data_IF_793993970702
#
_entry.id   IF_793993970702
#
_cell.length_a   1.000
_cell.length_b   1.000
_cell.length_c   1.000
_cell.angle_alpha   90.00
_cell.angle_beta   90.00
_cell.angle_gamma   90.00
#
_symmetry.space_group_name_H-M   'P 1'
#
loop_
_entity.id
_entity.type
_entity.pdbx_description
1 polymer ?
#
# COMPACT_ATOMS: atom_id res chain seq x y z
N UNK A 1 32.89 -61.18 -22.31
CA UNK A 1 31.93 -60.80 -21.55
C UNK A 1 31.96 -58.92 -21.29
N UNK A 2 30.53 -58.50 -22.09
CA UNK A 2 30.20 -57.58 -22.27
C UNK A 2 29.87 -57.05 -21.74
N UNK A 3 30.22 -55.71 -21.09
CA UNK A 3 29.62 -54.54 -20.16
C UNK A 3 28.60 -53.64 -20.93
N UNK A 4 27.29 -53.79 -20.66
CA UNK A 4 26.51 -52.83 -20.61
C UNK A 4 26.49 -51.77 -19.85
N UNK A 5 26.71 -49.99 -20.94
CA UNK A 5 27.05 -49.31 -20.22
C UNK A 5 24.82 -48.74 -19.78
N UNK A 6 24.64 -48.50 -19.09
CA UNK A 6 23.00 -47.72 -18.27
C UNK A 6 23.20 -46.50 -18.57
N UNK A 7 22.78 -45.60 -19.40
CA UNK A 7 22.64 -44.18 -19.39
C UNK A 7 21.68 -43.50 -17.86
N UNK A 8 22.17 -42.54 -17.25
CA UNK A 8 21.79 -42.27 -15.80
C UNK A 8 21.05 -40.81 -16.72
N UNK A 9 20.05 -40.56 -17.16
CA UNK A 9 18.93 -39.29 -16.91
C UNK A 9 18.51 -38.87 -16.09
N UNK A 10 19.85 -37.34 -15.67
CA UNK A 10 19.55 -36.79 -14.91
C UNK A 10 18.20 -36.04 -15.35
N UNK A 11 17.02 -36.26 -14.76
CA UNK A 11 16.01 -34.98 -14.94
C UNK A 11 16.21 -33.68 -14.20
N UNK A 12 16.33 -32.99 -14.72
CA UNK A 12 16.18 -31.68 -14.42
C UNK A 12 15.19 -30.65 -13.94
N UNK A 13 14.48 -30.99 -12.72
CA UNK A 13 13.45 -30.55 -12.15
C UNK A 13 13.65 -29.28 -12.56
N UNK A 14 12.97 -28.64 -13.03
CA UNK A 14 12.93 -26.76 -13.14
C UNK A 14 11.69 -26.60 -12.19
N UNK A 15 12.03 -25.53 -11.48
CA UNK A 15 11.27 -25.09 -10.69
C UNK A 15 10.96 -23.81 -10.93
N UNK A 16 9.73 -23.58 -11.33
CA UNK A 16 8.93 -22.84 -12.16
C UNK A 16 9.08 -21.45 -10.80
N UNK A 17 9.43 -20.96 -10.55
CA UNK A 17 9.14 -19.71 -9.62
C UNK A 17 7.86 -19.07 -10.03
N UNK A 18 7.02 -20.04 -9.68
CA UNK A 18 5.33 -19.16 -10.23
C UNK A 18 5.69 -17.76 -9.29
N UNK A 19 6.08 -16.30 -10.23
CA UNK A 19 5.83 -15.59 -10.00
C UNK A 19 3.76 -15.06 -8.97
N UNK A 20 3.79 -15.37 -8.08
CA UNK A 20 2.40 -15.10 -7.06
C UNK A 20 2.20 -13.59 -7.67
N UNK A 21 0.42 -13.86 -8.57
CA UNK A 21 0.40 -13.00 -9.10
C UNK A 21 -0.02 -11.46 -8.02
N UNK A 22 0.29 -10.66 -8.38
CA UNK A 22 0.07 -9.20 -7.56
C UNK A 22 -1.35 -9.10 -7.24
N UNK A 23 -1.75 -8.83 -6.41
CA UNK A 23 -3.19 -9.42 -5.68
C UNK A 23 -3.42 -8.55 -4.71
N UNK A 24 -4.24 -7.37 -4.37
CA UNK A 24 -5.34 -6.95 -3.64
C UNK A 24 -6.36 -7.60 -2.74
N UNK A 25 -6.11 -8.18 -1.62
CA UNK A 25 -7.40 -8.94 -1.12
C UNK A 25 -7.73 -8.04 0.42
N UNK A 26 -8.63 -8.77 0.98
CA UNK A 26 -9.24 -8.01 2.31
C UNK A 26 -10.70 -7.70 2.11
N UNK A 27 -11.44 -7.72 3.41
CA UNK A 27 -13.10 -7.44 3.23
C UNK A 27 -13.30 -6.05 2.60
N UNK A 28 -12.18 -5.37 1.99
CA UNK A 28 -12.87 -3.83 1.45
C UNK A 28 -13.32 -4.58 -0.08
N UNK A 29 -13.01 -5.48 -0.60
CA UNK A 29 -12.73 -5.75 -2.10
C UNK A 29 -14.89 -6.66 -2.10
N UNK A 30 -15.49 -6.86 -0.90
CA UNK A 30 -16.78 -6.86 -0.98
C UNK A 30 -17.70 -5.84 -0.88
N UNK A 31 -17.03 -4.46 -0.75
CA UNK A 31 -17.75 -3.44 -1.29
C UNK A 31 -17.27 -2.34 -2.19
N UNK A 32 -15.95 -2.60 -2.91
CA UNK A 32 -15.35 -1.62 -3.79
C UNK A 32 -14.66 -2.57 -4.79
N UNK A 33 -14.99 -2.43 -5.97
CA UNK A 33 -13.82 -3.02 -7.36
C UNK A 33 -12.64 -2.48 -7.24
N UNK A 34 -11.48 -3.35 -6.64
CA UNK A 34 -10.21 -3.36 -6.55
C UNK A 34 -9.51 -3.24 -8.12
N UNK A 35 -10.24 -4.05 -9.04
CA UNK A 35 -9.50 -4.39 -10.24
C UNK A 35 -8.85 -3.02 -11.01
N UNK A 36 -7.30 -3.72 -11.25
CA UNK A 36 -6.64 -2.73 -11.50
C UNK A 36 -5.64 -3.40 -12.30
N UNK A 37 -4.66 -2.42 -13.45
CA UNK A 37 -3.70 -3.08 -14.52
C UNK A 37 -2.56 -2.34 -14.32
N UNK A 38 -1.84 -1.60 -13.13
CA UNK A 38 -0.80 -0.92 -12.93
C UNK A 38 -0.54 -0.78 -11.88
N UNK A 39 0.46 -0.91 -11.45
CA UNK A 39 1.07 -0.49 -9.35
C UNK A 39 2.09 0.27 -10.00
N UNK A 40 2.47 1.55 -9.71
CA UNK A 40 3.07 2.80 -9.57
C UNK A 40 3.62 2.91 -7.80
N UNK A 41 5.14 3.30 -7.86
CA UNK A 41 5.51 3.96 -7.04
C UNK A 41 5.99 5.04 -7.00
N UNK A 42 5.57 6.18 -6.26
CA UNK A 42 5.84 7.43 -6.03
C UNK A 42 6.61 8.10 -4.81
N UNK A 43 7.53 8.91 -5.32
CA UNK A 43 7.86 10.06 -4.10
C UNK A 43 7.50 11.17 -4.13
N UNK A 44 6.78 11.83 -3.27
CA UNK A 44 6.69 13.75 -3.27
C UNK A 44 7.07 13.71 -1.84
N UNK A 45 8.31 14.73 -1.75
CA UNK A 45 8.91 15.03 -0.54
C UNK A 45 8.94 13.49 0.51
N UNK A 46 9.00 14.24 1.50
CA UNK A 46 9.10 13.20 2.82
C UNK A 46 8.03 11.91 2.21
N UNK A 47 7.19 11.63 1.52
CA UNK A 47 6.21 10.76 1.57
C UNK A 47 6.10 9.96 0.13
N UNK A 48 6.24 8.14 0.73
CA UNK A 48 6.18 7.37 -0.08
C UNK A 48 4.53 7.31 -0.61
N UNK A 49 4.22 6.67 -1.91
CA UNK A 49 2.52 6.31 -2.13
C UNK A 49 2.89 5.47 -3.36
N UNK A 50 2.13 3.81 -2.95
CA UNK A 50 1.89 2.85 -3.90
C UNK A 50 0.32 3.10 -4.35
N UNK A 51 0.30 2.78 -5.62
CA UNK A 51 -0.88 3.20 -6.46
C UNK A 51 -1.38 2.08 -7.46
N UNK A 52 -2.02 1.73 -7.16
CA UNK A 52 -3.00 0.76 -7.99
C UNK A 52 -3.80 1.56 -9.06
N UNK A 53 -3.36 1.65 -10.50
CA UNK A 53 -4.02 2.16 -11.46
C UNK A 53 -4.87 1.24 -12.04
N UNK A 54 -5.82 2.17 -13.11
CA UNK A 54 -6.42 1.53 -14.33
C UNK A 54 -6.86 2.45 -15.53
N UNK A 55 -6.99 2.05 -16.45
CA UNK A 55 -6.89 3.41 -17.71
C UNK A 55 -8.66 3.10 -17.69
N UNK A 56 -9.37 4.57 -17.71
CA UNK A 56 -10.72 4.73 -17.47
C UNK A 56 -10.48 6.26 -18.78
N UNK A 57 -11.32 5.69 -20.11
CA UNK A 57 -11.66 6.52 -21.26
C UNK A 57 -10.33 7.67 -21.22
N UNK A 58 -10.02 8.55 -21.25
CA UNK A 58 -9.17 9.07 -21.62
C UNK A 58 -8.16 9.77 -20.35
N UNK A 59 -8.49 8.98 -19.02
CA UNK A 59 -7.74 9.45 -17.86
C UNK A 59 -7.45 8.34 -17.14
N UNK A 60 -6.86 8.39 -15.92
CA UNK A 60 -6.45 7.00 -14.97
C UNK A 60 -6.95 7.11 -13.50
N UNK A 61 -8.05 6.25 -13.32
CA UNK A 61 -8.71 6.21 -12.45
C UNK A 61 -7.71 5.57 -11.01
N UNK A 62 -7.46 6.04 -9.70
CA UNK A 62 -6.69 5.17 -8.80
C UNK A 62 -7.57 4.54 -8.44
N UNK A 63 -7.61 3.31 -8.28
CA UNK A 63 -8.17 2.26 -7.70
C UNK A 63 -8.56 1.82 -6.46
N UNK A 64 -6.80 2.31 -5.79
CA UNK A 64 -6.28 2.53 -4.10
C UNK A 64 -5.01 3.24 -4.44
N UNK A 65 -4.91 3.60 -3.39
CA UNK A 65 -3.38 4.45 -2.73
C UNK A 65 -3.22 4.30 -1.86
N UNK A 66 -2.18 3.48 -1.37
CA UNK A 66 -1.72 3.60 0.50
C UNK A 66 -0.12 4.67 0.18
N UNK A 67 -0.31 5.43 0.91
CA UNK A 67 0.87 6.68 0.95
C UNK A 67 1.35 6.39 2.64
N UNK A 68 2.60 6.52 2.84
CA UNK A 68 3.22 6.71 4.18
C UNK A 68 4.17 7.94 4.23
N UNK A 69 4.01 8.61 5.46
CA UNK A 69 4.67 9.70 5.45
C UNK A 69 6.41 8.95 6.36
N UNK A 70 7.40 9.75 5.69
CA UNK A 70 8.46 9.41 6.09
C UNK A 70 9.09 9.75 7.76
N UNK A 71 8.82 11.26 7.67
CA UNK A 71 8.84 11.81 8.83
C UNK A 71 10.55 11.79 9.80
N UNK A 72 11.40 12.04 8.67
CA UNK A 72 12.99 11.47 8.81
C UNK A 72 13.53 10.40 8.91
N UNK A 73 12.22 9.39 8.83
CA UNK A 73 12.61 7.91 8.87
C UNK A 73 13.46 7.81 7.12
N UNK A 74 14.41 7.07 7.29
CA UNK A 74 15.35 6.19 6.66
C UNK A 74 14.37 4.93 6.00
N UNK A 75 13.81 4.59 4.93
CA UNK A 75 13.04 3.81 4.45
C UNK A 75 14.40 2.45 3.98
N UNK A 76 14.44 1.54 4.74
CA UNK A 76 15.59 0.42 4.06
C UNK A 76 14.96 -0.88 3.87
N UNK A 77 15.66 -1.37 2.61
CA UNK A 77 15.01 -2.96 2.33
C UNK A 77 14.66 -3.83 3.82
N UNK A 78 13.64 -4.28 3.35
CA UNK A 78 12.94 -4.92 4.57
C UNK A 78 12.63 -4.54 5.42
N UNK A 79 12.51 -3.12 5.94
CA UNK A 79 12.05 -2.22 7.22
C UNK A 79 10.20 -2.52 6.77
N UNK A 80 10.13 -2.30 8.15
CA UNK A 80 8.53 -2.68 8.56
C UNK A 80 7.90 -1.76 8.85
N UNK A 81 7.25 -0.88 7.99
CA UNK A 81 6.57 0.73 8.29
C UNK A 81 5.27 0.60 8.88
N UNK A 82 5.27 0.81 10.48
CA UNK A 82 3.54 0.88 10.78
C UNK A 82 3.05 2.13 10.62
N UNK A 83 2.17 1.50 9.67
CA UNK A 83 0.97 2.57 8.79
C UNK A 83 0.47 3.55 9.93
N UNK A 84 -0.32 2.82 11.17
CA UNK A 84 -0.97 2.90 12.18
C UNK A 84 -0.21 3.81 13.29
N UNK A 85 0.96 4.31 13.12
CA UNK A 85 1.77 5.00 13.95
C UNK A 85 1.12 6.38 13.76
N UNK A 86 0.42 7.03 15.10
CA UNK A 86 0.23 8.22 15.30
C UNK A 86 1.60 9.52 14.78
N UNK A 87 1.72 10.40 13.89
CA UNK A 87 2.81 11.17 13.55
C UNK A 87 3.00 12.52 14.83
N UNK A 88 4.19 12.28 15.18
CA UNK A 88 4.20 13.86 16.35
C UNK A 88 4.21 14.61 15.95
N UNK A 89 3.38 15.29 16.41
CA UNK A 89 2.96 16.83 16.32
C UNK A 89 2.72 17.71 15.66
N UNK A 90 2.19 17.17 14.72
CA UNK A 90 1.18 18.67 13.93
C UNK A 90 0.06 18.82 14.81
N UNK A 91 0.49 18.83 16.37
CA UNK A 91 -0.19 19.51 17.82
C UNK A 91 0.50 21.06 17.53
N UNK A 92 -0.36 21.78 17.28
CA UNK A 92 -0.10 23.24 17.69
C UNK A 92 1.06 23.91 17.26
N UNK A 93 0.98 23.67 15.91
CA UNK A 93 1.75 24.96 14.91
C UNK A 93 0.30 25.79 14.76
N UNK A 94 0.09 27.01 15.29
CA UNK A 94 -0.89 27.66 14.59
C UNK A 94 -2.52 27.22 14.58
N UNK A 95 -2.81 26.91 16.27
CA UNK A 95 -4.26 27.42 16.21
C UNK A 95 -3.99 28.60 16.36
N UNK A 96 -4.45 29.29 15.57
CA UNK A 96 -4.31 31.03 15.94
C UNK A 96 -5.79 30.93 16.24
N UNK A 97 -5.49 31.90 17.82
CA UNK A 97 -6.57 32.44 18.67
C UNK A 97 -8.02 32.37 18.45
N UNK A 98 -8.49 31.38 17.49
CA UNK A 98 -9.91 30.71 17.25
C UNK A 98 -9.82 29.51 17.83
N UNK A 99 -9.28 28.91 18.97
CA UNK A 99 -9.76 27.31 19.28
C UNK A 99 -10.58 26.14 18.77
N UNK A 100 -10.44 26.26 17.73
CA UNK A 100 -11.80 25.20 17.07
C UNK A 100 -11.14 23.52 17.63
N UNK A 101 -11.82 23.42 19.13
CA UNK A 101 -12.17 22.18 19.48
C UNK A 101 -13.07 21.43 18.62
N UNK A 102 -12.37 20.33 17.97
CA UNK A 102 -13.80 19.13 16.91
C UNK A 102 -14.72 19.68 18.40
N UNK A 103 -15.71 18.96 17.67
CA UNK A 103 -17.13 19.12 19.10
C UNK A 103 -17.38 17.43 19.72
N UNK A 104 -16.06 16.69 19.49
CA UNK A 104 -16.06 15.43 20.24
C UNK A 104 -14.89 15.76 21.20
N UNK A 105 -14.24 17.02 20.83
CA UNK A 105 -12.78 17.06 22.12
C UNK A 105 -10.95 16.54 21.62
N UNK A 106 -11.80 15.61 20.48
CA UNK A 106 -10.60 14.93 20.19
C UNK A 106 -9.64 15.86 19.26
N UNK A 107 -8.02 15.59 19.32
CA UNK A 107 -7.53 15.92 18.23
C UNK A 107 -7.62 15.26 17.17
N UNK A 108 -7.37 16.02 16.10
CA UNK A 108 -6.97 15.70 14.51
C UNK A 108 -5.98 14.31 15.05
N UNK A 109 -5.99 13.07 14.79
CA UNK A 109 -4.86 12.08 15.27
C UNK A 109 -4.28 11.94 13.64
N UNK A 110 -3.20 12.74 13.11
CA UNK A 110 -2.38 12.34 11.74
C UNK A 110 -1.50 10.89 12.17
N UNK A 111 -1.88 10.48 10.77
CA UNK A 111 -1.40 8.71 11.02
C UNK A 111 -0.06 8.77 10.13
N UNK A 112 0.81 8.28 10.15
CA UNK A 112 1.47 7.97 8.76
C UNK A 112 0.93 7.54 7.67
N UNK A 113 0.20 6.25 7.87
CA UNK A 113 -0.06 5.64 6.79
C UNK A 113 -1.46 6.46 6.37
N UNK A 114 -1.66 6.49 5.27
CA UNK A 114 -3.29 7.21 4.39
C UNK A 114 -3.74 6.37 3.08
N UNK A 115 -4.49 6.06 3.33
CA UNK A 115 -5.38 5.52 2.54
C UNK A 115 -6.29 5.86 1.27
N UNK A 116 -6.41 6.37 0.39
CA UNK A 116 -7.22 6.71 -0.61
C UNK A 116 -7.59 6.29 -1.81
N UNK A 117 -8.75 6.32 -2.27
CA UNK A 117 -8.97 6.08 -3.88
C UNK A 117 -9.52 7.33 -4.59
N UNK A 118 -9.39 7.53 -6.05
CA UNK A 118 -9.47 8.53 -7.03
C UNK A 118 -10.08 7.87 -8.14
N UNK A 119 -11.49 7.30 -8.31
CA UNK A 119 -12.13 6.68 -9.31
C UNK A 119 -13.30 7.62 -10.12
N UNK A 120 -13.00 8.23 -10.86
CA UNK A 120 -14.01 8.84 -11.77
C UNK A 120 -16.09 8.17 -11.47
N UNK A 121 -16.35 9.17 -11.27
CA UNK A 121 -17.95 9.15 -10.79
C UNK A 121 -17.71 8.23 -8.96
N UNK A 122 -17.12 8.05 -8.20
CA UNK A 122 -16.82 7.65 -7.36
C UNK A 122 -16.48 8.89 -6.08
N UNK A 123 -17.29 9.32 -5.06
CA UNK A 123 -17.34 10.21 -4.27
C UNK A 123 -16.43 9.86 -3.05
N UNK A 124 -16.08 8.40 -2.73
CA UNK A 124 -15.52 7.87 -1.78
C UNK A 124 -14.23 8.36 -1.99
N UNK A 125 -13.26 8.95 -1.66
CA UNK A 125 -12.13 9.29 -1.95
C UNK A 125 -10.74 9.01 -0.83
N UNK A 126 -11.34 9.16 0.52
CA UNK A 126 -10.64 8.46 2.05
C UNK A 126 -11.33 7.78 2.46
N UNK A 127 -10.32 6.77 3.08
CA UNK A 127 -10.78 5.89 4.33
C UNK A 127 -10.88 6.21 5.32
N UNK A 128 -11.12 5.61 6.85
CA UNK A 128 -11.06 5.40 8.06
C UNK A 128 -9.72 5.81 8.36
N UNK A 129 -9.05 5.85 9.63
CA UNK A 129 -7.58 6.28 10.46
C UNK A 129 -7.37 4.19 10.16
N UNK A 130 -6.48 4.16 10.16
CA UNK A 130 -5.52 3.12 10.50
C UNK A 130 -5.63 2.55 11.62
N UNK A 131 -5.88 1.42 12.23
CA UNK A 131 -6.24 0.77 13.79
C UNK A 131 -4.77 -0.25 13.70
N UNK A 132 -4.45 -0.74 12.44
CA UNK A 132 -3.60 -1.60 12.36
C UNK A 132 -2.85 -1.85 10.95
N UNK A 133 -1.75 -1.78 10.64
CA UNK A 133 -1.33 -2.06 9.40
C UNK A 133 0.47 -1.76 8.66
N UNK A 134 1.12 -2.08 8.10
CA UNK A 134 2.28 -1.99 7.63
C UNK A 134 2.63 -1.74 6.75
N UNK A 135 3.25 -1.39 5.84
CA UNK A 135 4.00 -1.69 4.56
C UNK A 135 5.41 -2.15 4.45
N UNK A 136 6.22 -2.32 3.35
CA UNK A 136 7.74 -3.36 3.58
C UNK A 136 7.72 -3.05 1.72
N UNK A 137 9.20 -2.67 1.85
CA UNK A 137 9.79 -2.56 0.76
C UNK A 137 10.95 -3.83 0.30
N UNK A 138 10.73 -5.11 -0.07
CA UNK A 138 11.45 -6.01 -0.50
C UNK A 138 13.20 -5.31 -0.75
N UNK A 139 13.22 -4.05 -1.58
CA UNK A 139 13.88 -3.69 -3.16
C UNK A 139 14.08 -2.24 -2.59
N UNK A 140 15.26 -1.78 -2.72
CA UNK A 140 16.08 -0.48 -2.80
C UNK A 140 15.02 0.28 -4.32
N UNK A 141 13.79 1.42 -4.36
CA UNK A 141 13.58 2.30 -5.00
C UNK A 141 14.42 2.80 -6.28
N UNK A 142 14.59 2.56 -7.07
CA UNK A 142 15.57 3.64 -8.31
C UNK A 142 14.40 3.96 -9.73
N UNK A 143 14.55 5.00 -9.60
CA UNK A 143 13.89 5.78 -11.05
C UNK A 143 13.69 4.42 -11.96
N UNK A 144 12.61 4.55 -12.68
CA UNK A 144 12.08 3.73 -14.23
C UNK A 144 12.34 2.18 -13.33
N UNK A 145 12.69 1.86 -12.29
CA UNK A 145 13.04 0.25 -11.95
C UNK A 145 11.48 -0.03 -11.38
N UNK A 146 11.83 -1.33 -10.72
CA UNK A 146 10.57 -2.41 -10.05
C UNK A 146 10.78 -2.13 -8.72
N UNK A 147 9.77 -2.18 -8.03
CA UNK A 147 10.26 -2.69 -6.43
C UNK A 147 9.19 -3.52 -6.17
N UNK A 148 9.40 -4.58 -5.57
CA UNK A 148 8.57 -5.35 -5.09
C UNK A 148 8.78 -4.80 -3.27
N UNK A 149 7.02 -5.48 -2.62
CA UNK A 149 6.49 -5.20 -1.35
C UNK A 149 5.70 -5.93 -0.91
N UNK A 150 5.03 -5.81 0.35
CA UNK A 150 3.90 -5.90 0.54
C UNK A 150 3.24 -4.70 1.38
N UNK A 151 2.15 -5.02 2.04
CA UNK A 151 1.12 -3.74 2.89
C UNK A 151 -0.23 -4.73 3.14
N UNK A 152 -0.60 -4.32 4.70
CA UNK A 152 -1.78 -4.94 5.19
C UNK A 152 -2.07 -3.77 5.77
N UNK A 153 -3.21 -3.46 6.09
CA UNK A 153 -4.03 -2.20 6.50
C UNK A 153 -5.54 -2.86 7.14
N UNK A 154 -6.02 -2.48 8.48
CA UNK A 154 -6.98 -2.46 9.54
C UNK A 154 -7.44 -1.23 9.48
N UNK A 155 -8.84 -0.77 9.07
CA UNK A 155 -9.05 0.15 9.40
C UNK A 155 -10.09 0.16 10.93
N UNK A 156 -10.17 1.26 11.26
CA UNK A 156 -11.03 1.80 12.07
C UNK A 156 -12.34 1.06 12.40
N UNK A 157 -12.58 1.32 13.43
CA UNK A 157 -14.38 0.51 13.74
C UNK A 157 -14.68 1.89 13.91
N UNK A 158 -15.66 2.33 13.23
CA UNK A 158 -16.82 3.77 13.14
C UNK A 158 -17.95 2.86 12.16
N UNK A 159 -18.72 4.21 12.14
CA UNK A 159 -19.75 3.92 11.48
C UNK A 159 -19.87 4.02 9.58
N UNK A 160 -18.88 5.19 9.37
CA UNK A 160 -18.30 5.20 8.10
C UNK A 160 -17.94 4.30 7.15
N UNK A 161 -17.99 4.60 5.76
CA UNK A 161 -17.32 3.72 4.34
C UNK A 161 -15.92 3.05 5.19
N UNK A 162 -15.86 1.77 4.75
CA UNK A 162 -14.33 1.08 5.14
C UNK A 162 -14.61 1.03 6.64
N UNK A 163 -15.20 1.12 7.36
CA UNK A 163 -14.62 1.14 8.62
C UNK A 163 -14.57 -0.09 8.99
N UNK A 164 -13.82 -0.81 9.67
CA UNK A 164 -13.72 -2.20 10.49
C UNK A 164 -13.18 -3.26 9.24
N UNK A 165 -12.82 -2.68 8.01
CA UNK A 165 -12.29 -3.40 6.63
C UNK A 165 -10.96 -3.36 6.28
N UNK A 166 -10.49 -4.83 6.11
CA UNK A 166 -9.59 -4.79 5.64
C UNK A 166 -9.08 -5.17 4.22
N UNK A 167 -7.68 -4.24 3.86
CA UNK A 167 -6.79 -4.36 2.64
C UNK A 167 -5.34 -4.99 2.85
N UNK A 168 -5.31 -5.92 1.91
CA UNK A 168 -3.89 -6.11 2.13
C UNK A 168 -3.19 -6.58 0.80
N UNK A 169 -1.70 -7.16 0.61
CA UNK A 169 -1.29 -7.83 -0.73
C UNK A 169 0.25 -7.39 -1.17
N UNK A 170 0.61 -8.11 -1.63
CA UNK A 170 2.03 -7.91 -2.33
C UNK A 170 2.11 -7.10 -3.08
N UNK A 171 2.79 -6.84 -3.60
CA UNK A 171 3.10 -5.59 -4.89
C UNK A 171 4.37 -5.55 -5.58
N UNK A 172 4.03 -5.40 -6.96
CA UNK A 172 5.31 -5.19 -7.91
C UNK A 172 5.01 -3.81 -8.89
N UNK A 173 5.75 -3.18 -8.11
CA UNK A 173 5.31 -1.41 -8.55
C UNK A 173 6.79 -1.41 -8.95
N UNK A 174 6.23 -0.03 -10.21
CA UNK A 174 7.00 0.89 -11.15
C UNK A 174 7.03 2.18 -10.81
N UNK A 175 8.88 2.26 -10.39
CA UNK A 175 9.40 3.79 -9.87
C UNK A 175 9.18 4.68 -10.76
N UNK A 176 8.22 6.08 -10.38
CA UNK A 176 8.10 7.06 -11.06
C UNK A 176 8.88 8.06 -10.47
#
# INVERSE_FOLDING_TARGET
MKRAAVPIAAAVVGVALACSPTKVEGSLQEILDLTYQDIKLGFAGDQIAVRWTRPKGAGLDTVLEVSEKLDGLTVRTGDLVNLAEPLPDFALVDAGTDGGVLPDGGLPTQQRGVVTRDVFNDPRKSFPLISDGFMVLYDVPRDGGTVNGSFSVTFQRCIDFGCGRTVFGDFKATVQ
#
